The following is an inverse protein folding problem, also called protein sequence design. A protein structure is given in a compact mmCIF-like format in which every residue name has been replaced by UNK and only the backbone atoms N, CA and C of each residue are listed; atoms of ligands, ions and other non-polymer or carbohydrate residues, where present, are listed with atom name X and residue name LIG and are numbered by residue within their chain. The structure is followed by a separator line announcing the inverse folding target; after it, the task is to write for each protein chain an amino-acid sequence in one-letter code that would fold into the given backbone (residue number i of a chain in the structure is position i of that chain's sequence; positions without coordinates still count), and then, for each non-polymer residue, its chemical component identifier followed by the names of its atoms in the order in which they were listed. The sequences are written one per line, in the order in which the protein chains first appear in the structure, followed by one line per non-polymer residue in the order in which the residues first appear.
data_IF_175438476735
#
_entry.id   IF_175438476735
#
_cell.length_a   1.000
_cell.length_b   1.000
_cell.length_c   1.000
_cell.angle_alpha   90.00
_cell.angle_beta   90.00
_cell.angle_gamma   90.00
#
_symmetry.space_group_name_H-M   'P 1'
#
loop_
_entity.id
_entity.type
_entity.pdbx_description
1 polymer ?
#
# COMPACT_ATOMS: atom_id res chain seq x y z
N UNK A 1 -53.51 -9.22 -75.45
CA UNK A 1 -53.50 -8.83 -74.89
C UNK A 1 -53.23 -8.40 -73.22
N UNK A 2 -52.56 -7.64 -72.30
CA UNK A 2 -52.00 -7.37 -71.43
C UNK A 2 -51.34 -8.01 -70.79
N UNK A 3 -49.81 -7.41 -71.37
CA UNK A 3 -48.45 -7.99 -70.41
C UNK A 3 -48.28 -7.40 -69.02
N UNK A 4 -47.66 -8.67 -68.19
CA UNK A 4 -47.55 -8.12 -66.85
C UNK A 4 -46.06 -8.35 -66.44
N UNK A 5 -45.37 -7.00 -66.51
CA UNK A 5 -44.21 -7.15 -65.63
C UNK A 5 -44.18 -7.54 -64.40
N UNK A 6 -42.98 -8.90 -64.26
CA UNK A 6 -42.78 -8.80 -62.81
C UNK A 6 -41.40 -8.59 -62.37
N UNK A 7 -41.27 -7.52 -61.77
CA UNK A 7 -40.10 -6.63 -61.28
C UNK A 7 -39.61 -7.50 -60.15
N UNK A 8 -38.16 -8.25 -59.85
CA UNK A 8 -37.74 -8.75 -59.02
C UNK A 8 -36.85 -8.21 -58.23
N UNK A 9 -37.49 -7.42 -56.92
CA UNK A 9 -36.44 -6.86 -56.06
C UNK A 9 -35.69 -7.74 -55.36
N UNK A 10 -34.04 -7.72 -55.97
CA UNK A 10 -32.84 -8.06 -54.99
C UNK A 10 -32.94 -7.35 -53.49
N UNK A 11 -33.52 -8.14 -52.23
CA UNK A 11 -33.15 -7.42 -51.18
C UNK A 11 -31.46 -7.75 -50.40
N UNK A 12 -30.70 -6.75 -50.25
CA UNK A 12 -29.64 -7.09 -50.23
C UNK A 12 -29.77 -7.03 -48.74
N UNK A 13 -29.59 -8.04 -47.87
CA UNK A 13 -29.40 -8.06 -46.46
C UNK A 13 -28.21 -8.15 -45.95
N UNK A 14 -27.67 -7.10 -45.84
CA UNK A 14 -25.98 -6.47 -45.04
C UNK A 14 -26.59 -7.25 -43.44
N UNK A 15 -25.75 -7.78 -43.36
CA UNK A 15 -25.26 -8.87 -42.15
C UNK A 15 -24.36 -8.17 -41.34
N UNK A 16 -24.51 -7.08 -40.68
CA UNK A 16 -23.45 -6.53 -39.69
C UNK A 16 -23.16 -7.39 -38.67
N UNK A 17 -22.06 -7.87 -38.71
CA UNK A 17 -21.04 -8.55 -37.78
C UNK A 17 -20.93 -7.90 -36.98
N UNK A 18 -21.56 -7.74 -35.73
CA UNK A 18 -20.88 -6.98 -34.61
C UNK A 18 -20.39 -7.68 -33.75
N UNK A 19 -19.13 -7.45 -34.00
CA UNK A 19 -17.65 -8.08 -32.87
C UNK A 19 -17.99 -8.08 -31.22
N UNK A 20 -18.46 -8.62 -30.95
CA UNK A 20 -18.70 -8.68 -29.58
C UNK A 20 -16.88 -8.23 -28.71
N UNK A 21 -16.27 -7.41 -28.83
CA UNK A 21 -15.46 -7.54 -27.79
C UNK A 21 -15.91 -7.63 -26.57
N UNK A 22 -14.70 -8.96 -25.58
CA UNK A 22 -15.05 -8.95 -24.30
C UNK A 22 -14.53 -7.86 -23.40
N UNK A 23 -16.11 -7.32 -23.22
CA UNK A 23 -15.99 -6.01 -22.63
C UNK A 23 -15.13 -6.86 -20.93
N UNK A 24 -13.84 -6.29 -20.58
CA UNK A 24 -13.15 -6.49 -19.28
C UNK A 24 -14.23 -5.70 -18.23
N UNK A 25 -13.96 -6.75 -17.22
CA UNK A 25 -15.58 -6.65 -15.95
C UNK A 25 -14.54 -5.23 -15.55
N UNK A 26 -15.94 -4.02 -15.36
CA UNK A 26 -15.27 -2.25 -14.66
C UNK A 26 -14.14 -2.77 -13.49
N UNK A 27 -14.38 -3.97 -12.52
CA UNK A 27 -13.37 -3.40 -11.83
C UNK A 27 -12.28 -3.65 -11.87
N UNK A 28 -11.79 -4.61 -12.77
CA UNK A 28 -10.46 -5.16 -13.36
C UNK A 28 -10.10 -3.48 -14.29
N UNK A 29 -10.96 -2.80 -14.71
CA UNK A 29 -10.56 -1.38 -15.41
C UNK A 29 -10.15 -0.57 -14.57
N UNK A 30 -11.09 -0.70 -13.60
CA UNK A 30 -10.51 0.39 -12.46
C UNK A 30 -8.83 0.37 -11.50
N UNK A 31 -9.25 -0.94 -11.50
CA UNK A 31 -7.52 -1.77 -11.12
C UNK A 31 -6.44 -1.47 -11.46
N UNK A 32 -6.39 -1.14 -12.73
CA UNK A 32 -5.57 -0.83 -13.96
C UNK A 32 -5.37 0.42 -13.77
N UNK A 33 -6.36 1.33 -13.80
CA UNK A 33 -6.35 2.92 -14.14
C UNK A 33 -5.59 3.30 -12.46
N UNK A 34 -5.71 2.34 -11.68
CA UNK A 34 -5.43 3.04 -9.88
C UNK A 34 -3.47 2.55 -10.01
N UNK A 35 -3.37 1.30 -10.71
CA UNK A 35 -2.30 0.98 -10.86
C UNK A 35 -1.21 2.42 -11.64
N UNK A 36 -1.81 2.42 -12.68
CA UNK A 36 -1.26 3.31 -13.52
C UNK A 36 -1.07 4.73 -13.18
N UNK A 37 -1.93 5.30 -12.06
CA UNK A 37 -1.90 6.31 -11.31
C UNK A 37 -0.70 6.36 -10.32
N UNK A 38 -0.15 5.02 -9.64
CA UNK A 38 0.96 4.78 -8.83
C UNK A 38 2.17 4.43 -9.41
N UNK A 39 2.03 4.06 -10.80
CA UNK A 39 3.04 3.67 -11.10
C UNK A 39 3.66 5.60 -12.07
N UNK A 40 2.55 6.84 -11.77
CA UNK A 40 3.18 7.94 -12.35
C UNK A 40 3.77 8.28 -11.29
N UNK A 41 3.02 8.19 -10.09
CA UNK A 41 3.50 9.00 -8.74
C UNK A 41 4.86 8.75 -8.17
N UNK A 42 4.78 7.01 -8.63
CA UNK A 42 6.03 6.74 -7.66
C UNK A 42 7.84 6.98 -8.26
N UNK A 43 7.42 8.11 -9.72
CA UNK A 43 8.49 8.21 -10.65
C UNK A 43 9.42 9.60 -9.30
N UNK A 44 8.17 10.09 -9.47
CA UNK A 44 8.55 11.77 -8.34
C UNK A 44 8.85 11.43 -7.11
N UNK A 45 8.63 10.18 -6.74
CA UNK A 45 8.87 9.79 -5.10
C UNK A 45 9.87 9.96 -4.54
N UNK A 46 10.62 10.74 -3.65
CA UNK A 46 11.68 10.88 -3.34
C UNK A 46 11.90 10.37 -1.53
N UNK A 47 11.00 11.14 -1.03
CA UNK A 47 11.02 11.18 0.31
C UNK A 47 9.34 11.59 1.12
N UNK A 48 9.43 10.97 2.30
CA UNK A 48 7.78 11.19 3.14
C UNK A 48 8.17 11.39 4.29
N UNK A 49 7.65 12.46 5.13
CA UNK A 49 7.78 12.20 6.82
C UNK A 49 5.86 12.07 6.97
N UNK A 50 5.75 11.39 8.00
CA UNK A 50 4.24 11.34 8.45
C UNK A 50 4.18 11.24 9.85
N UNK A 51 3.17 11.44 10.30
CA UNK A 51 2.65 11.21 11.92
C UNK A 51 2.09 10.26 12.06
N UNK A 52 2.52 8.48 12.48
CA UNK A 52 1.03 7.93 12.49
C UNK A 52 0.63 7.64 13.76
N UNK A 53 -0.32 6.66 13.79
CA UNK A 53 -1.09 5.46 15.14
C UNK A 53 -1.04 4.28 14.38
N UNK A 54 -0.21 3.64 15.67
CA UNK A 54 -0.24 1.88 15.01
C UNK A 54 -0.87 1.39 16.32
N UNK A 55 -2.13 0.74 15.76
CA UNK A 55 -2.82 0.01 17.25
C UNK A 55 -2.30 -1.54 16.51
N UNK A 56 -1.88 -2.39 17.46
CA UNK A 56 -1.97 -3.66 17.66
C UNK A 56 -3.13 -4.36 18.53
N UNK A 57 -4.58 -5.03 17.77
CA UNK A 57 -5.15 -5.27 18.19
C UNK A 57 -5.57 -6.89 18.12
N UNK A 58 -5.65 -7.40 19.81
CA UNK A 58 -5.82 -8.75 20.13
C UNK A 58 -7.33 -8.52 20.37
N UNK A 59 -8.35 -9.80 19.49
CA UNK A 59 -9.51 -10.21 20.05
C UNK A 59 -9.98 -11.17 21.00
N UNK A 60 -9.09 -12.45 20.77
CA UNK A 60 -8.99 -13.47 21.28
C UNK A 60 -7.76 -14.08 21.74
N UNK A 61 -7.97 -14.40 22.63
CA UNK A 61 -8.80 -15.22 23.97
C UNK A 61 -9.33 -13.90 24.99
N UNK A 62 -8.70 -13.07 25.07
CA UNK A 62 -8.35 -11.58 25.84
C UNK A 62 -8.61 -10.52 25.41
N UNK A 63 -9.43 -9.58 25.04
CA UNK A 63 -9.54 -8.05 23.99
C UNK A 63 -8.54 -7.42 24.47
N UNK A 64 -7.78 -6.99 23.84
CA UNK A 64 -6.53 -6.11 24.32
C UNK A 64 -6.28 -4.94 22.71
N UNK A 65 -5.42 -3.90 23.31
CA UNK A 65 -5.16 -3.03 21.89
C UNK A 65 -4.33 -1.78 22.61
N UNK A 66 -2.78 -2.22 21.50
CA UNK A 66 -1.80 -1.92 22.42
C UNK A 66 -1.51 -0.66 21.26
N UNK A 67 -1.44 0.12 21.58
CA UNK A 67 -1.18 1.78 21.05
C UNK A 67 -0.08 2.11 20.43
N UNK A 68 0.79 2.75 19.64
CA UNK A 68 1.99 3.36 19.37
C UNK A 68 2.13 4.42 18.37
N UNK A 69 2.33 5.95 18.91
CA UNK A 69 2.66 6.70 17.83
C UNK A 69 3.52 7.28 17.98
N UNK A 70 3.89 7.80 16.59
CA UNK A 70 5.01 8.65 16.37
C UNK A 70 5.64 9.16 15.18
N UNK A 71 6.65 9.18 14.33
CA UNK A 71 6.79 9.55 13.30
C UNK A 71 7.33 8.74 12.48
N UNK A 72 6.81 8.53 11.35
CA UNK A 72 7.77 7.44 10.13
C UNK A 72 8.19 8.59 8.64
N UNK A 73 9.73 7.81 8.75
CA UNK A 73 10.30 8.35 7.41
C UNK A 73 10.62 7.38 6.44
N UNK A 74 10.29 8.08 5.39
CA UNK A 74 10.32 7.35 4.55
C UNK A 74 11.61 8.02 2.92
N UNK A 75 12.55 7.15 2.23
CA UNK A 75 13.34 7.76 1.20
C UNK A 75 13.90 7.08 0.21
N UNK A 76 13.16 7.01 -0.96
CA UNK A 76 13.91 6.21 -2.16
C UNK A 76 14.72 6.77 -2.54
N UNK A 77 15.72 6.20 -3.20
CA UNK A 77 16.77 6.68 -4.42
C UNK A 77 17.36 5.73 -5.03
N UNK A 78 16.90 5.91 -6.10
CA UNK A 78 16.96 5.07 -7.05
C UNK A 78 16.28 3.44 -7.15
N UNK A 79 17.07 2.32 -6.30
CA UNK A 79 16.36 1.22 -6.25
C UNK A 79 16.46 0.84 -4.89
N UNK A 80 17.30 1.93 -4.13
CA UNK A 80 17.41 1.74 -2.03
C UNK A 80 16.14 2.85 -1.65
N UNK A 81 15.73 1.42 -0.71
CA UNK A 81 14.80 2.06 0.30
C UNK A 81 14.85 2.30 1.47
N UNK A 82 14.70 3.39 2.31
CA UNK A 82 14.68 2.94 3.72
C UNK A 82 13.33 3.65 4.25
N UNK A 83 13.37 3.04 5.48
CA UNK A 83 12.46 3.21 6.39
C UNK A 83 12.74 3.78 8.24
N UNK A 84 12.34 4.17 8.20
CA UNK A 84 12.71 4.40 10.17
C UNK A 84 11.14 5.00 10.64
N UNK A 85 10.88 4.19 11.81
CA UNK A 85 10.13 4.81 12.77
C UNK A 85 9.90 5.13 14.14
N UNK A 86 10.35 6.46 14.65
CA UNK A 86 10.42 7.11 15.69
C UNK A 86 9.10 7.19 16.55
N UNK A 87 9.16 6.04 17.86
CA UNK A 87 8.05 6.10 18.44
C UNK A 87 8.13 7.16 19.57
N UNK A 88 7.04 8.36 20.11
CA UNK A 88 6.97 9.06 20.97
C UNK A 88 6.17 8.45 21.79
N UNK A 89 4.93 7.49 21.75
CA UNK A 89 4.56 7.32 23.10
C UNK A 89 3.89 5.74 22.48
N UNK A 90 3.64 4.96 23.87
CA UNK A 90 3.13 3.54 23.98
C UNK A 90 2.41 3.29 25.32
N UNK A 91 1.13 3.48 24.70
CA UNK A 91 0.16 3.08 24.97
C UNK A 91 -0.18 4.53 26.22
N UNK A 92 0.03 5.51 25.65
CA UNK A 92 -0.62 7.09 26.15
C UNK A 92 0.95 7.15 27.05
N UNK A 93 2.51 6.31 27.12
CA UNK A 93 3.41 7.08 27.85
C UNK A 93 4.26 7.42 27.02
N UNK A 94 5.52 8.18 27.52
CA UNK A 94 6.11 8.76 26.53
C UNK A 94 7.32 7.32 26.56
N UNK A 95 7.48 7.71 25.34
CA UNK A 95 7.91 6.42 24.67
C UNK A 95 9.59 6.76 23.93
N UNK A 96 10.67 6.18 23.54
CA UNK A 96 11.78 7.08 22.47
C UNK A 96 12.06 5.49 21.47
N UNK A 97 11.05 4.42 21.47
CA UNK A 97 11.97 3.53 20.56
C UNK A 97 12.06 4.07 18.86
N UNK A 98 12.97 2.93 18.52
CA UNK A 98 13.46 3.68 17.15
C UNK A 98 13.44 2.15 16.43
N UNK A 99 12.73 2.16 15.26
CA UNK A 99 13.48 0.96 13.86
C UNK A 99 13.62 1.96 12.85
N UNK A 100 14.48 0.93 12.32
CA UNK A 100 15.37 1.76 11.26
C UNK A 100 15.48 0.73 10.09
N UNK A 101 15.23 0.80 9.02
CA UNK A 101 15.64 -0.30 7.84
C UNK A 101 16.06 0.61 6.84
N UNK A 102 17.38 -0.15 6.67
CA UNK A 102 18.40 0.09 5.71
C UNK A 102 18.69 -1.22 4.81
N UNK A 103 19.31 -1.45 3.77
CA UNK A 103 19.41 -2.53 2.96
C UNK A 103 19.53 -3.70 3.04
N UNK A 104 18.21 -4.21 3.65
CA UNK A 104 18.04 -5.34 4.05
C UNK A 104 17.86 -5.36 5.85
N UNK A 105 18.37 -4.67 6.47
CA UNK A 105 18.34 -4.97 7.64
C UNK A 105 17.53 -3.71 8.68
N UNK A 106 17.08 -4.43 9.70
CA UNK A 106 16.23 -3.88 10.56
C UNK A 106 16.57 -3.86 11.89
N UNK A 107 16.70 -2.59 12.25
CA UNK A 107 17.51 -2.38 13.64
C UNK A 107 16.67 -1.07 14.64
N UNK A 108 16.33 -2.45 15.52
CA UNK A 108 15.28 -2.01 16.83
C UNK A 108 16.26 -1.48 17.87
N UNK A 109 15.74 -0.26 18.51
CA UNK A 109 15.72 0.49 19.82
C UNK A 109 14.83 0.55 20.61
N UNK A 110 14.78 0.11 21.79
CA UNK A 110 13.53 0.35 22.64
C UNK A 110 14.02 1.90 23.36
N UNK A 111 15.17 2.21 23.58
CA UNK A 111 15.31 3.66 24.43
C UNK A 111 15.47 4.28 22.91
N UNK A 112 15.74 4.11 21.49
CA UNK A 112 15.95 5.00 20.86
C UNK A 112 17.42 5.32 20.52
N UNK A 113 18.37 4.70 21.42
CA UNK A 113 19.83 5.35 21.49
C UNK A 113 20.82 3.72 20.63
N UNK A 114 21.91 4.18 20.02
CA UNK A 114 22.79 3.28 19.28
C UNK A 114 22.96 2.08 20.43
N UNK A 115 23.09 2.77 21.24
CA UNK A 115 23.86 1.32 22.44
C UNK A 115 23.27 0.51 22.75
N UNK A 116 21.55 0.07 22.77
CA UNK A 116 20.51 -0.88 22.98
C UNK A 116 20.26 -1.23 21.68
N UNK A 117 20.35 -0.97 20.49
CA UNK A 117 19.91 -1.01 18.75
C UNK A 117 20.20 -2.98 18.74
N UNK A 118 19.60 -3.20 18.34
CA UNK A 118 19.14 -4.76 18.11
C UNK A 118 18.90 -4.81 16.50
N UNK A 119 19.92 -5.86 15.80
CA UNK A 119 19.70 -5.98 14.41
C UNK A 119 19.10 -7.23 13.86
N UNK A 120 18.28 -7.13 12.98
CA UNK A 120 17.49 -8.10 12.09
C UNK A 120 18.12 -8.34 10.53
N UNK A 121 19.02 -8.96 10.25
CA UNK A 121 19.23 -8.95 9.04
C UNK A 121 18.64 -10.04 8.03
N UNK A 122 18.05 -10.33 8.59
CA UNK A 122 16.52 -11.46 7.98
C UNK A 122 15.72 -10.33 7.25
N UNK A 123 15.39 -9.46 8.14
CA UNK A 123 14.15 -8.02 7.75
C UNK A 123 14.27 -7.92 5.73
N UNK A 124 15.13 -8.30 5.59
CA UNK A 124 14.76 -8.08 3.83
C UNK A 124 14.19 -8.47 2.84
N UNK A 125 13.59 -9.90 3.59
CA UNK A 125 12.55 -10.59 2.54
C UNK A 125 10.95 -9.73 3.06
N UNK A 126 10.98 -8.90 4.40
CA UNK A 126 9.86 -8.31 4.49
C UNK A 126 9.82 -6.73 3.79
N UNK A 127 10.82 -6.51 2.72
CA UNK A 127 11.02 -4.94 2.54
C UNK A 127 9.91 -4.73 1.65
N UNK A 128 8.69 -5.54 0.98
CA UNK A 128 7.52 -5.34 0.50
C UNK A 128 6.69 -4.73 1.35
N UNK A 129 6.69 -4.99 2.64
CA UNK A 129 6.13 -4.33 3.73
C UNK A 129 6.03 -3.24 4.20
N UNK A 130 7.37 -2.81 4.40
CA UNK A 130 7.71 -1.67 4.88
C UNK A 130 7.87 -0.17 4.16
N UNK A 131 7.82 -0.85 2.52
CA UNK A 131 7.44 -0.20 1.71
C UNK A 131 6.02 0.32 1.33
N UNK A 132 4.94 -0.90 1.90
CA UNK A 132 3.75 -1.01 1.45
C UNK A 132 3.33 0.29 1.61
N UNK A 133 2.84 1.08 0.04
CA UNK A 133 1.81 2.39 0.21
C UNK A 133 3.13 3.39 0.71
N UNK A 134 4.00 3.63 0.35
CA UNK A 134 4.99 4.48 0.09
C UNK A 134 6.36 4.63 -1.08
N UNK A 135 5.41 4.89 -2.52
CA UNK A 135 6.52 5.35 -3.75
C UNK A 135 6.36 4.03 -4.06
N UNK A 136 5.65 3.24 -3.88
CA UNK A 136 5.58 1.78 -4.37
C UNK A 136 5.27 2.02 -6.15
N UNK A 137 5.44 1.70 -7.21
CA UNK A 137 4.56 1.72 -7.97
C UNK A 137 3.67 0.62 -8.25
N UNK A 138 2.77 0.98 -9.18
CA UNK A 138 1.59 -0.27 -9.81
C UNK A 138 2.10 -1.69 -9.83
N UNK A 139 3.82 -1.58 -10.47
CA UNK A 139 4.48 -2.69 -11.04
C UNK A 139 4.68 -3.21 -9.90
N UNK A 140 5.57 -2.83 -9.04
CA UNK A 140 6.24 -3.14 -7.65
C UNK A 140 4.89 -3.85 -7.01
N UNK A 141 3.62 -3.07 -6.78
CA UNK A 141 2.41 -3.78 -5.87
C UNK A 141 2.04 -5.61 -6.87
N UNK A 142 2.05 -5.22 -8.52
CA UNK A 142 1.97 -6.15 -9.22
C UNK A 142 2.88 -7.87 -8.93
N UNK A 143 4.05 -7.14 -8.84
CA UNK A 143 4.85 -8.35 -8.97
C UNK A 143 4.94 -8.80 -7.50
N UNK A 144 4.44 -8.36 -6.88
CA UNK A 144 4.86 -8.76 -5.23
C UNK A 144 3.57 -9.52 -4.46
N UNK A 145 2.34 -9.13 -5.39
CA UNK A 145 0.98 -9.18 -4.65
C UNK A 145 -0.03 -9.21 -5.76
N UNK A 146 -1.18 -10.48 -5.04
CA UNK A 146 -2.03 -10.63 -5.66
C UNK A 146 -2.80 -9.71 -5.12
N UNK A 147 -3.66 -8.51 -6.28
CA UNK A 147 -4.43 -7.47 -5.82
C UNK A 147 -5.83 -7.29 -5.97
N UNK A 148 -6.84 -6.89 -5.23
CA UNK A 148 -8.00 -6.51 -5.73
C UNK A 148 -8.66 -5.61 -5.01
N UNK A 149 -9.02 -4.41 -6.08
CA UNK A 149 -9.88 -3.15 -6.00
C UNK A 149 -10.96 -3.22 -5.24
N UNK A 150 -11.10 -2.88 -3.59
CA UNK A 150 -12.29 -2.67 -3.71
C UNK A 150 -13.53 -1.11 -3.30
N UNK A 151 -12.83 -0.42 -4.57
CA UNK A 151 -13.43 0.81 -4.59
C UNK A 151 -12.76 2.05 -3.66
N UNK A 152 -13.71 3.36 -3.96
CA UNK A 152 -12.98 4.33 -3.16
C UNK A 152 -13.37 4.70 -1.54
N UNK A 153 -12.77 5.08 -1.16
CA UNK A 153 -13.00 5.55 0.77
C UNK A 153 -12.91 6.64 0.81
N UNK A 154 -13.34 7.69 1.60
CA UNK A 154 -12.50 8.50 2.52
C UNK A 154 -12.28 8.45 3.74
N UNK A 155 -11.06 9.05 3.86
CA UNK A 155 -9.62 8.94 4.90
C UNK A 155 -9.28 10.44 5.29
N UNK A 156 -9.86 10.74 6.44
CA UNK A 156 -10.00 12.32 7.10
C UNK A 156 -9.86 13.13 5.71
N UNK A 157 -10.87 13.15 5.58
CA UNK A 157 -11.42 14.37 3.99
C UNK A 157 -10.67 13.68 2.46
N UNK A 158 -9.78 13.29 2.84
CA UNK A 158 -8.82 12.27 1.10
C UNK A 158 -9.85 11.56 0.78
N UNK A 159 -10.27 11.29 -0.37
CA UNK A 159 -10.47 10.24 -1.28
C UNK A 159 -9.25 9.55 -1.58
N UNK A 160 -9.78 8.26 -0.78
CA UNK A 160 -8.39 7.03 -1.31
C UNK A 160 -8.53 5.90 -2.18
N UNK A 161 -7.80 5.26 -3.09
CA UNK A 161 -8.39 3.92 -3.63
C UNK A 161 -7.94 2.89 -2.48
N UNK A 162 -8.96 1.76 -2.52
CA UNK A 162 -9.41 0.73 -1.59
C UNK A 162 -8.57 -0.33 -1.92
N UNK A 163 -7.11 -0.93 -1.91
CA UNK A 163 -6.95 -1.99 -2.13
C UNK A 163 -6.77 -3.32 -1.18
N UNK A 164 -7.41 -4.67 -1.30
CA UNK A 164 -6.85 -6.02 -0.86
C UNK A 164 -5.73 -6.33 -1.39
N UNK A 165 -4.60 -6.84 -0.28
CA UNK A 165 -3.22 -7.55 -0.56
C UNK A 165 -3.11 -8.54 -0.40
N UNK A 166 -2.84 -9.53 -0.76
CA UNK A 166 -1.90 -11.01 -0.72
C UNK A 166 -0.61 -11.31 -1.29
N UNK A 167 0.07 -11.78 -0.02
CA UNK A 167 1.44 -11.68 -0.63
C UNK A 167 1.24 -12.61 -1.34
N UNK A 168 1.88 -13.04 -2.60
CA UNK A 168 2.35 -13.93 -3.84
C UNK A 168 3.71 -14.80 -2.88
N UNK A 169 4.44 -14.43 -1.73
CA UNK A 169 5.63 -14.86 -1.05
C UNK A 169 4.77 -15.65 0.14
N UNK A 170 4.72 -17.03 -0.20
CA UNK A 170 3.94 -18.24 0.68
C UNK A 170 4.72 -17.80 2.52
N UNK A 171 5.69 -17.80 2.11
CA UNK A 171 6.15 -17.44 3.30
C UNK A 171 5.84 -16.14 4.35
N UNK A 172 5.55 -15.15 3.66
CA UNK A 172 4.81 -13.90 4.15
C UNK A 172 3.59 -14.29 4.51
N UNK A 173 2.56 -14.64 3.11
CA UNK A 173 1.12 -15.02 3.81
C UNK A 173 0.46 -15.97 4.24
N UNK A 174 1.99 -16.90 5.36
CA UNK A 174 1.55 -17.57 6.04
C UNK A 174 1.53 -16.53 7.60
N UNK A 175 2.59 -15.36 7.77
CA UNK A 175 1.99 -14.94 8.79
C UNK A 175 1.35 -13.61 8.66
N UNK A 176 1.02 -12.80 7.50
CA UNK A 176 0.58 -11.94 7.06
C UNK A 176 -0.56 -12.63 6.14
N UNK A 177 -2.06 -13.06 6.37
CA UNK A 177 -2.70 -13.45 4.99
C UNK A 177 -3.32 -12.72 4.12
N UNK A 178 -3.22 -11.38 4.78
CA UNK A 178 -4.12 -10.65 4.11
C UNK A 178 -4.15 -8.42 4.41
N UNK A 179 -3.53 -8.09 3.69
CA UNK A 179 -3.35 -6.74 3.99
C UNK A 179 -4.47 -5.98 3.46
N UNK A 180 -5.08 -4.56 3.81
CA UNK A 180 -5.86 -3.86 3.25
C UNK A 180 -5.40 -2.22 3.35
N UNK A 181 -5.29 -1.81 2.57
CA UNK A 181 -4.30 -0.29 2.12
C UNK A 181 -5.36 0.63 1.42
N UNK A 182 -5.21 1.95 2.07
CA UNK A 182 -6.16 2.90 1.40
C UNK A 182 -4.78 4.05 0.91
N UNK A 183 -5.06 4.05 -0.27
CA UNK A 183 -3.54 4.77 -0.91
C UNK A 183 -4.31 6.13 -1.99
N UNK A 184 -3.46 7.48 -1.57
CA UNK A 184 -3.38 8.76 -1.86
C UNK A 184 -2.79 8.05 -3.16
N UNK A 185 -3.54 7.85 -4.26
CA UNK A 185 -2.40 7.63 -5.61
C UNK A 185 -2.13 8.44 -6.35
N UNK A 186 -2.87 9.69 -5.98
CA UNK A 186 -1.55 10.66 -6.74
C UNK A 186 -0.34 11.05 -5.92
N UNK A 187 -0.07 11.14 -4.73
CA UNK A 187 1.14 10.87 -4.17
C UNK A 187 2.05 9.97 -4.03
N UNK A 188 1.44 8.61 -4.61
CA UNK A 188 2.06 7.37 -3.92
C UNK A 188 2.20 7.11 -2.37
N UNK A 189 1.11 7.48 -1.77
CA UNK A 189 1.20 7.42 -0.13
C UNK A 189 -0.35 6.74 0.84
N UNK A 190 0.43 5.85 1.52
CA UNK A 190 -0.90 5.23 2.41
C UNK A 190 -1.57 6.28 3.05
N UNK A 191 -2.92 6.74 3.58
CA UNK A 191 -3.82 7.02 4.76
C UNK A 191 -3.70 6.12 5.71
N UNK A 192 -4.12 4.81 5.35
CA UNK A 192 -4.41 3.95 6.61
C UNK A 192 -3.59 2.27 5.88
N UNK A 193 -3.45 1.45 6.99
CA UNK A 193 -3.40 0.00 6.42
C UNK A 193 -3.62 -0.81 7.97
N UNK A 194 -4.24 -1.97 6.84
CA UNK A 194 -4.88 -2.99 7.91
C UNK A 194 -4.28 -4.48 7.69
N UNK A 195 -3.49 -5.39 9.03
CA UNK A 195 -2.97 -6.32 8.59
C UNK A 195 -3.40 -7.37 9.49
N UNK A 196 -4.48 -8.06 8.55
CA UNK A 196 -4.84 -9.52 9.15
C UNK A 196 -3.71 -10.73 9.42
N UNK A 197 -3.70 -10.92 10.47
CA UNK A 197 -2.42 -11.54 10.85
C UNK A 197 -3.66 -12.71 11.62
N UNK A 198 -4.54 -12.90 11.26
CA UNK A 198 -5.56 -14.31 11.72
C UNK A 198 -5.73 -14.29 13.26
N UNK A 199 -6.38 -15.46 13.50
CA UNK A 199 -6.87 -15.79 14.67
C UNK A 199 -6.92 -14.69 15.76
N UNK A 200 -7.95 -13.60 15.56
CA UNK A 200 -8.10 -12.67 16.30
C UNK A 200 -7.05 -11.22 15.88
N UNK A 201 -6.39 -11.67 15.66
CA UNK A 201 -5.21 -10.76 15.58
C UNK A 201 -4.83 -9.50 14.24
N UNK A 202 -5.25 -8.56 14.37
CA UNK A 202 -4.83 -7.73 13.52
C UNK A 202 -4.03 -6.48 14.12
N UNK A 203 -3.13 -5.76 12.89
CA UNK A 203 -2.63 -3.99 13.17
C UNK A 203 -3.21 -2.99 12.44
N UNK A 204 -3.50 -2.10 13.09
CA UNK A 204 -3.56 -1.00 12.18
C UNK A 204 -2.87 0.01 12.11
N UNK A 205 -2.36 0.84 10.61
CA UNK A 205 -1.68 1.90 11.15
C UNK A 205 -2.68 3.10 10.14
N UNK A 206 -2.76 4.37 11.08
CA UNK A 206 -2.78 5.20 10.19
C UNK A 206 -2.15 6.22 10.02
N UNK A 207 -1.83 7.39 8.99
CA UNK A 207 -0.92 8.33 8.73
C UNK A 207 -1.40 9.93 8.44
N UNK A 208 -1.04 10.38 9.35
CA UNK A 208 -1.61 11.79 9.09
C UNK A 208 -0.16 12.93 8.84
N UNK A 209 -0.96 14.02 8.70
CA UNK A 209 0.58 15.28 8.51
C UNK A 209 1.62 14.48 7.36
N UNK A 210 1.19 14.30 6.64
CA UNK A 210 1.71 13.55 5.03
C UNK A 210 2.92 14.67 4.57
N UNK A 211 3.81 14.76 4.45
CA UNK A 211 4.54 15.38 3.63
C UNK A 211 5.75 14.94 2.71
N UNK A 212 5.22 15.24 1.42
CA UNK A 212 5.87 14.19 0.64
C UNK A 212 7.55 15.33 -0.35
N UNK A 213 8.47 14.64 -0.59
CA UNK A 213 9.45 15.19 -1.45
C UNK A 213 9.90 16.58 -0.94
N UNK A 214 9.83 16.18 0.54
CA UNK A 214 10.76 17.74 1.64
C UNK A 214 11.44 16.74 2.31
N UNK A 215 12.76 17.86 2.45
CA UNK A 215 14.09 17.76 3.19
C UNK A 215 14.03 16.35 4.38
N UNK A 216 14.43 15.56 4.75
CA UNK A 216 13.96 15.16 6.10
C UNK A 216 15.04 15.58 6.76
N UNK A 217 15.17 15.24 8.23
CA UNK A 217 15.76 15.51 9.36
C UNK A 217 16.99 14.89 9.07
N UNK A 218 18.15 15.35 9.53
CA UNK A 218 19.26 15.19 9.52
C UNK A 218 19.45 13.39 10.19
N UNK A 219 18.55 13.06 11.45
CA UNK A 219 18.72 11.94 12.39
C UNK A 219 17.34 11.45 11.98
N UNK A 220 16.39 11.13 10.38
CA UNK A 220 15.87 10.85 10.47
C UNK A 220 15.75 9.03 10.77
N UNK A 221 17.11 8.73 9.72
CA UNK A 221 17.44 7.08 10.02
C UNK A 221 18.70 6.78 10.75
N UNK A 222 19.00 7.72 12.02
CA UNK A 222 19.98 7.33 13.14
C UNK A 222 19.11 7.64 14.16
N UNK A 223 19.76 6.25 14.90
CA UNK A 223 19.62 6.36 16.83
C UNK A 223 20.14 7.73 17.45
N UNK A 224 19.89 7.87 18.93
CA UNK A 224 20.16 8.78 19.43
C UNK A 224 21.55 8.72 19.92
N UNK A 225 22.74 8.93 20.06
CA UNK A 225 23.96 8.80 20.68
C UNK A 225 23.73 8.70 22.57
#
# INVERSE_FOLDING_TARGET
MKTIHRIFKLAFSAVILVALLPAKPARAQDLAAVLAKLDTAAKDFHTTTASFEFDTIQTDPIPDTEKMTGTAYYQRTGSRFQMAAHITHDNDRPAAKAYIFSSGVLRESDTGKESDAKSYTQAGKYESYLMLGFGASGHDLEEKWTIKYLGTEKIDGITADKLELVAKDPAISKNIPKVTIWLDTSRAVSLKQVFDEGEGQSRICYYKNIVVNQPLPGNAFSFNK
#
